data_IF_692885414682
#
_entry.id   IF_692885414682
#
_cell.length_a   1.000
_cell.length_b   1.000
_cell.length_c   1.000
_cell.angle_alpha   90.00
_cell.angle_beta   90.00
_cell.angle_gamma   90.00
#
_symmetry.space_group_name_H-M   'P 1'
#
loop_
_entity.id
_entity.type
_entity.pdbx_description
1 polymer ?
#
# COMPACT_ATOMS: atom_id res chain seq x y z
N UNK A 1 9.27 13.96 -36.66
CA UNK A 1 10.18 13.10 -35.51
C UNK A 1 9.93 13.32 -33.86
N UNK A 2 9.40 14.74 -33.95
CA UNK A 2 9.52 15.27 -31.97
C UNK A 2 7.84 14.45 -31.85
N UNK A 3 6.56 14.69 -32.66
CA UNK A 3 5.57 14.35 -32.41
C UNK A 3 5.26 12.66 -32.47
N UNK A 4 6.00 12.38 -32.83
CA UNK A 4 5.97 10.46 -33.43
C UNK A 4 6.57 10.11 -31.35
N UNK A 5 7.84 11.09 -30.64
CA UNK A 5 8.60 10.66 -29.37
C UNK A 5 7.43 10.92 -28.58
N UNK A 6 6.82 12.26 -28.77
CA UNK A 6 5.49 12.42 -28.14
C UNK A 6 4.34 11.49 -27.85
N UNK A 7 4.01 11.00 -29.16
CA UNK A 7 2.73 10.02 -29.37
C UNK A 7 3.12 8.55 -28.79
N UNK A 8 4.69 8.35 -28.71
CA UNK A 8 4.90 7.47 -28.07
C UNK A 8 5.15 7.16 -26.78
N UNK A 9 5.77 8.21 -25.76
CA UNK A 9 5.64 8.08 -24.83
C UNK A 9 4.52 8.41 -24.20
N UNK A 10 3.43 9.44 -24.89
CA UNK A 10 1.97 9.63 -24.11
C UNK A 10 1.19 8.08 -24.23
N UNK A 11 1.29 7.41 -25.06
CA UNK A 11 1.03 5.95 -25.04
C UNK A 11 1.82 5.10 -24.18
N UNK A 12 2.83 4.97 -23.81
CA UNK A 12 3.79 3.98 -23.30
C UNK A 12 2.98 4.72 -21.37
N UNK A 13 3.10 5.66 -21.38
CA UNK A 13 2.60 6.70 -19.91
C UNK A 13 1.65 6.38 -19.58
N UNK A 14 0.38 6.10 -20.52
CA UNK A 14 -1.17 5.84 -20.84
C UNK A 14 -1.46 4.64 -20.37
N UNK A 15 -0.50 3.27 -20.98
CA UNK A 15 -0.79 1.61 -20.89
C UNK A 15 -0.06 1.67 -19.46
N UNK A 16 0.61 1.69 -18.96
CA UNK A 16 1.35 1.45 -17.60
C UNK A 16 0.61 2.17 -16.40
N UNK A 17 -0.13 3.23 -16.98
CA UNK A 17 -1.02 4.22 -15.57
C UNK A 17 -2.14 3.48 -15.24
N UNK A 18 -2.61 2.55 -16.53
CA UNK A 18 -4.43 1.92 -17.03
C UNK A 18 -3.82 0.51 -16.56
N UNK A 19 -2.49 0.11 -16.03
CA UNK A 19 -2.80 -1.43 -15.55
C UNK A 19 -2.60 -1.19 -14.05
N UNK A 20 -1.62 0.03 -13.72
CA UNK A 20 -1.32 0.59 -12.01
C UNK A 20 -2.76 0.61 -11.67
N UNK A 21 -3.96 1.42 -12.56
CA UNK A 21 -5.23 0.91 -12.18
C UNK A 21 -5.99 0.28 -11.79
N UNK A 22 -6.03 -0.37 -12.87
CA UNK A 22 -6.50 -1.74 -12.72
C UNK A 22 -6.14 -2.61 -11.69
N UNK A 23 -4.51 -2.86 -11.17
CA UNK A 23 -4.42 -3.07 -10.33
C UNK A 23 -4.89 -2.85 -8.51
N UNK A 24 -5.14 -1.48 -8.67
CA UNK A 24 -6.09 -1.25 -7.10
C UNK A 24 -6.75 -1.11 -7.57
N UNK A 25 -7.90 -0.67 -8.22
CA UNK A 25 -9.09 -1.14 -8.33
C UNK A 25 -9.75 -3.05 -8.01
N UNK A 26 -9.06 -3.58 -8.36
CA UNK A 26 -8.82 -5.05 -8.22
C UNK A 26 -8.49 -5.24 -6.77
N UNK A 27 -7.29 -4.40 -6.21
CA UNK A 27 -7.58 -4.74 -4.83
C UNK A 27 -8.53 -4.45 -3.75
N UNK A 28 -9.07 -3.30 -4.46
CA UNK A 28 -10.60 -2.66 -3.23
C UNK A 28 -10.86 -3.44 -3.67
N UNK A 29 -11.71 -4.48 -4.57
CA UNK A 29 -13.02 -5.12 -5.30
C UNK A 29 -12.70 -6.40 -4.55
N UNK A 30 -11.55 -7.33 -4.64
CA UNK A 30 -11.02 -8.40 -3.65
C UNK A 30 -10.25 -8.38 -2.84
N UNK A 31 -10.86 -8.80 -1.19
CA UNK A 31 -10.63 -9.04 -0.28
C UNK A 31 -9.79 -10.66 -0.30
N UNK A 32 -9.00 -10.82 -0.59
CA UNK A 32 -8.59 -12.52 -0.24
C UNK A 32 -8.22 -12.72 1.07
N UNK A 33 -8.83 -14.28 1.46
CA UNK A 33 -8.69 -14.77 2.82
C UNK A 33 -7.58 -14.88 2.95
N UNK A 34 -7.04 -14.74 2.51
CA UNK A 34 -5.05 -14.71 2.97
C UNK A 34 -4.42 -13.22 2.35
N UNK A 35 -3.54 -12.70 3.08
CA UNK A 35 -3.13 -11.52 2.81
C UNK A 35 -2.11 -11.10 1.46
N UNK A 36 -1.86 -12.56 0.91
CA UNK A 36 -0.63 -12.69 -0.20
C UNK A 36 -2.05 -12.91 -1.48
N UNK A 37 -2.69 -13.43 -1.59
CA UNK A 37 -3.41 -13.43 -2.95
C UNK A 37 -3.93 -12.25 -3.76
N UNK A 38 -3.05 -11.95 -4.69
CA UNK A 38 -2.87 -11.32 -5.99
C UNK A 38 -4.21 -12.00 -6.57
N UNK A 39 -5.08 -10.55 -7.14
CA UNK A 39 -6.03 -10.27 -7.32
C UNK A 39 -6.41 -10.93 -8.39
N UNK A 40 -7.06 -11.63 -8.76
CA UNK A 40 -7.61 -12.42 -10.49
C UNK A 40 -7.64 -11.83 -11.26
N UNK A 41 -6.50 -12.25 -12.75
CA UNK A 41 -6.77 -11.22 -13.59
C UNK A 41 -8.23 -10.92 -14.27
N UNK A 42 -9.15 -11.90 -13.92
CA UNK A 42 -10.32 -11.78 -14.42
C UNK A 42 -11.36 -10.35 -13.46
N UNK A 43 -11.09 -9.92 -13.04
CA UNK A 43 -11.32 -8.94 -11.83
C UNK A 43 -10.47 -7.67 -12.56
N UNK A 44 -9.14 -7.41 -12.91
CA UNK A 44 -8.62 -6.34 -13.90
C UNK A 44 -9.44 -6.88 -15.16
N UNK A 45 -9.82 -7.39 -15.87
CA UNK A 45 -10.21 -7.02 -17.31
C UNK A 45 -11.95 -6.39 -17.06
N UNK A 46 -12.75 -7.16 -15.75
CA UNK A 46 -13.85 -6.77 -15.32
C UNK A 46 -13.92 -4.80 -15.62
N UNK A 47 -12.97 -4.64 -14.71
CA UNK A 47 -12.49 -3.18 -14.53
C UNK A 47 -12.24 -2.17 -15.46
N UNK A 48 -11.25 -2.98 -16.35
CA UNK A 48 -10.72 -2.33 -17.84
C UNK A 48 -11.71 -2.05 -18.88
N UNK A 49 -12.76 -2.86 -18.47
CA UNK A 49 -14.06 -3.20 -20.21
C UNK A 49 -14.91 -1.90 -19.19
N UNK A 50 -15.48 -2.41 -17.80
CA UNK A 50 -16.30 -1.30 -17.02
C UNK A 50 -15.86 0.21 -17.37
N UNK A 51 -14.68 0.73 -16.96
CA UNK A 51 -14.12 1.96 -17.30
C UNK A 51 -14.34 2.66 -19.32
N UNK A 52 -14.09 1.48 -20.01
CA UNK A 52 -13.76 1.53 -21.06
C UNK A 52 -15.49 2.33 -21.40
N UNK A 53 -16.17 1.36 -21.04
CA UNK A 53 -17.68 1.44 -21.28
C UNK A 53 -18.38 2.97 -20.96
N UNK A 54 -17.94 3.07 -19.72
CA UNK A 54 -18.38 4.44 -18.92
C UNK A 54 -17.72 5.24 -19.80
N UNK A 55 -16.41 5.14 -20.19
CA UNK A 55 -15.76 6.85 -21.20
C UNK A 55 -16.85 6.54 -22.50
N UNK A 56 -16.79 5.61 -22.70
CA UNK A 56 -17.76 5.55 -24.14
C UNK A 56 -19.34 6.40 -23.66
N UNK A 57 -19.80 6.05 -23.06
CA UNK A 57 -21.06 6.43 -22.67
C UNK A 57 -20.72 8.01 -22.36
N UNK A 58 -20.15 8.42 -21.25
CA UNK A 58 -19.32 10.01 -21.41
C UNK A 58 -19.13 10.61 -22.86
N UNK A 59 -18.60 10.00 -23.48
CA UNK A 59 -18.52 10.54 -24.63
C UNK A 59 -19.68 10.85 -25.78
N UNK A 60 -20.88 9.90 -25.71
CA UNK A 60 -21.64 10.33 -26.03
C UNK A 60 -22.55 11.02 -25.50
N UNK A 61 -23.14 11.44 -24.22
CA UNK A 61 -23.89 12.38 -23.38
C UNK A 61 -23.32 14.06 -23.40
N UNK A 62 -21.72 14.04 -23.41
CA UNK A 62 -21.30 15.51 -23.34
C UNK A 62 -19.70 15.45 -24.08
N UNK A 63 -19.32 14.38 -24.35
CA UNK A 63 -17.99 14.70 -25.01
C UNK A 63 -16.65 14.71 -23.44
N UNK A 64 -15.94 16.12 -23.72
CA UNK A 64 -14.78 15.77 -22.92
C UNK A 64 -15.22 16.46 -21.59
N UNK A 65 -15.89 17.92 -21.93
CA UNK A 65 -16.74 18.99 -20.93
C UNK A 65 -17.66 18.29 -20.01
N UNK A 66 -17.97 16.82 -20.63
CA UNK A 66 -19.12 15.80 -19.50
C UNK A 66 -17.85 15.39 -18.30
N UNK A 67 -17.15 14.37 -18.82
CA UNK A 67 -15.79 13.81 -18.13
C UNK A 67 -15.27 15.15 -17.17
N UNK A 68 -15.02 16.01 -18.02
CA UNK A 68 -14.06 17.35 -17.08
C UNK A 68 -14.98 17.17 -15.43
N UNK A 69 -16.31 18.03 -15.80
CA UNK A 69 -17.11 18.12 -14.74
C UNK A 69 -17.34 16.76 -13.87
N UNK A 70 -17.73 15.58 -14.49
CA UNK A 70 -17.39 14.22 -13.60
C UNK A 70 -16.05 14.18 -12.24
N UNK A 71 -15.18 14.48 -13.22
CA UNK A 71 -13.81 14.37 -12.71
C UNK A 71 -13.80 15.47 -11.09
N UNK A 72 -13.86 16.23 -11.92
CA UNK A 72 -14.04 17.53 -10.37
C UNK A 72 -15.60 17.06 -9.37
N UNK A 73 -16.31 16.31 -9.79
CA UNK A 73 -17.58 16.22 -8.66
C UNK A 73 -16.67 14.74 -8.14
N UNK A 74 -16.37 13.86 -8.70
CA UNK A 74 -15.83 12.63 -7.87
C UNK A 74 -14.58 13.06 -6.95
N UNK A 75 -13.66 14.33 -7.70
CA UNK A 75 -12.04 14.79 -6.85
C UNK A 75 -12.45 15.08 -5.42
N UNK A 76 -13.78 15.98 -5.61
CA UNK A 76 -14.17 17.03 -4.14
C UNK A 76 -14.31 16.31 -3.40
N UNK A 77 -15.36 14.76 -3.16
CA UNK A 77 -15.72 14.16 -1.82
C UNK A 77 -13.99 13.26 -1.18
N UNK A 78 -13.07 13.21 -2.67
CA UNK A 78 -12.12 11.98 -2.27
C UNK A 78 -11.12 12.90 -1.89
N UNK A 79 -11.02 14.37 -1.92
CA UNK A 79 -10.08 14.81 -1.06
C UNK A 79 -10.33 15.33 0.10
N UNK A 80 -11.41 15.40 0.78
CA UNK A 80 -11.67 14.60 2.26
C UNK A 80 -10.89 13.39 2.84
N UNK A 81 -11.03 12.29 1.96
CA UNK A 81 -10.89 11.27 2.08
C UNK A 81 -9.42 10.65 2.30
N UNK A 82 -8.91 11.78 1.65
CA UNK A 82 -7.16 12.43 1.18
C UNK A 82 -6.95 12.69 2.95
N UNK A 83 -7.18 13.97 2.99
CA UNK A 83 -7.17 14.57 4.61
C UNK A 83 -7.50 13.84 5.63
N UNK A 84 -8.04 12.95 5.58
CA UNK A 84 -8.33 11.79 6.79
C UNK A 84 -7.26 11.02 6.76
N UNK A 85 -6.60 10.16 5.46
CA UNK A 85 -5.64 9.59 5.29
C UNK A 85 -4.25 9.96 5.67
N UNK A 86 -4.03 11.43 6.08
CA UNK A 86 -2.82 12.25 5.77
C UNK A 86 -3.09 12.56 7.73
N UNK A 87 -4.11 12.35 7.85
CA UNK A 87 -4.02 12.63 9.69
C UNK A 87 -3.84 11.25 10.31
N UNK A 88 -4.37 10.16 9.28
CA UNK A 88 -3.91 9.17 9.87
C UNK A 88 -2.67 8.43 9.59
N UNK A 89 -1.92 8.72 8.64
CA UNK A 89 -0.54 8.33 8.34
C UNK A 89 0.43 9.02 9.43
N UNK A 90 -0.07 10.35 9.54
CA UNK A 90 0.86 11.47 10.72
C UNK A 90 0.41 10.66 12.31
N UNK A 91 -0.46 10.20 12.49
CA UNK A 91 -0.87 9.56 13.99
C UNK A 91 0.28 7.99 13.69
N UNK A 92 0.18 7.43 12.86
CA UNK A 92 1.02 6.39 12.56
C UNK A 92 2.48 6.43 12.99
N UNK A 93 2.71 7.75 12.11
CA UNK A 93 4.57 7.82 12.25
C UNK A 93 4.52 8.41 13.73
N UNK A 94 4.16 9.02 14.08
CA UNK A 94 4.03 9.99 15.58
C UNK A 94 3.75 8.21 16.62
N UNK A 95 3.20 7.39 16.39
CA UNK A 95 2.91 6.69 17.45
C UNK A 95 4.04 5.57 16.76
N UNK A 96 4.65 5.39 15.64
CA UNK A 96 5.73 4.63 15.80
C UNK A 96 7.16 5.43 16.67
N UNK A 97 7.43 6.62 15.99
CA UNK A 97 8.06 7.38 16.65
C UNK A 97 8.41 6.93 18.29
N UNK A 98 7.05 7.34 19.22
CA UNK A 98 7.05 6.84 20.41
C UNK A 98 7.56 5.64 20.95
N UNK A 99 6.79 4.65 20.35
CA UNK A 99 7.51 3.12 20.13
C UNK A 99 9.06 2.83 19.44
N UNK A 100 9.58 3.72 18.74
CA UNK A 100 11.16 3.63 18.30
C UNK A 100 11.85 4.46 19.63
N UNK A 101 11.37 4.88 19.99
CA UNK A 101 12.06 5.86 21.47
C UNK A 101 11.68 4.76 22.73
N UNK A 102 10.80 3.78 23.11
CA UNK A 102 10.55 3.38 23.62
C UNK A 102 10.86 1.92 23.81
N UNK A 103 11.81 1.29 22.29
CA UNK A 103 12.21 0.47 21.69
C UNK A 103 13.67 0.59 21.29
N UNK A 104 14.32 1.86 22.05
CA UNK A 104 15.28 2.03 22.87
C UNK A 104 15.40 0.75 23.87
N UNK A 105 16.05 -0.20 23.02
CA UNK A 105 16.54 -1.23 24.28
C UNK A 105 16.99 -0.09 25.56
N UNK A 106 16.22 -0.62 26.61
CA UNK A 106 16.94 -0.69 28.25
C UNK A 106 18.24 -1.59 27.91
N UNK A 107 19.14 -1.27 27.20
CA UNK A 107 20.53 -1.64 27.60
C UNK A 107 20.35 -1.16 29.12
N UNK A 108 20.02 -2.93 29.51
CA UNK A 108 19.73 -3.05 30.90
C UNK A 108 20.84 -2.32 31.57
N UNK A 109 20.59 -1.42 32.82
CA UNK A 109 21.99 -1.08 33.27
C UNK A 109 22.45 -2.37 33.42
N UNK A 110 24.31 -2.16 33.11
CA UNK A 110 25.21 -2.68 33.13
C UNK A 110 25.39 -2.55 34.82
N UNK A 111 24.59 -2.81 35.79
CA UNK A 111 24.39 -2.54 37.34
C UNK A 111 25.50 -4.10 37.40
N UNK A 112 26.94 -3.28 37.65
CA UNK A 112 27.91 -3.72 38.50
C UNK A 112 27.93 -5.15 38.45
N UNK A 113 29.02 -6.02 38.03
CA UNK A 113 29.43 -7.55 38.21
C UNK A 113 29.23 -8.60 37.35
N UNK A 114 29.72 -8.53 35.98
CA UNK A 114 29.52 -9.01 34.91
C UNK A 114 30.71 -10.35 35.71
N UNK A 115 30.16 -11.59 36.09
CA UNK A 115 30.73 -12.73 36.37
C UNK A 115 30.66 -13.30 34.52
N UNK A 116 31.59 -13.22 33.73
CA UNK A 116 31.84 -13.85 32.71
C UNK A 116 31.83 -15.35 32.96
N UNK A 117 31.70 -16.49 33.91
CA UNK A 117 31.43 -17.26 33.88
C UNK A 117 30.02 -18.29 33.16
N UNK A 118 29.08 -17.35 33.73
CA UNK A 118 27.42 -17.29 33.22
C UNK A 118 27.07 -17.08 32.15
N UNK A 119 27.91 -17.20 30.71
CA UNK A 119 27.58 -17.20 29.26
C UNK A 119 27.05 -18.28 29.10
N UNK A 120 27.09 -19.63 29.72
CA UNK A 120 26.39 -20.89 29.08
C UNK A 120 24.55 -20.39 29.29
N UNK A 121 24.54 -19.76 30.59
CA UNK A 121 22.98 -20.20 31.04
C UNK A 121 22.59 -18.57 30.16
N UNK A 122 23.43 -17.81 29.20
CA UNK A 122 22.46 -16.84 28.35
C UNK A 122 22.41 -17.32 27.22
N UNK A 123 23.20 -18.25 26.55
CA UNK A 123 22.75 -18.97 25.16
C UNK A 123 21.81 -19.96 25.62
N UNK A 124 21.63 -20.87 26.64
CA UNK A 124 20.73 -21.66 27.07
C UNK A 124 19.14 -20.85 26.60
N UNK A 125 19.42 -19.74 27.09
CA UNK A 125 18.06 -18.71 27.55
C UNK A 125 17.46 -18.30 26.46
N UNK A 126 18.26 -17.85 25.23
CA UNK A 126 18.40 -17.07 23.48
C UNK A 126 18.00 -18.56 22.88
N UNK A 127 18.50 -19.63 23.30
CA UNK A 127 17.87 -20.75 22.58
C UNK A 127 16.88 -21.36 22.85
N UNK A 128 16.20 -21.18 24.11
CA UNK A 128 15.40 -21.63 24.55
C UNK A 128 14.20 -21.00 23.99
N UNK A 129 14.36 -19.50 23.64
CA UNK A 129 13.07 -18.95 22.93
C UNK A 129 12.64 -19.42 21.29
N UNK A 130 14.02 -19.88 21.05
CA UNK A 130 14.26 -20.60 19.23
C UNK A 130 13.05 -21.19 19.32
N UNK A 131 12.96 -22.54 20.08
CA UNK A 131 12.42 -23.81 20.20
C UNK A 131 10.73 -23.72 20.59
N UNK A 132 10.43 -22.54 21.34
CA UNK A 132 8.90 -22.35 21.60
C UNK A 132 8.03 -22.16 20.23
N UNK A 133 8.42 -22.28 19.05
CA UNK A 133 7.54 -22.61 17.75
C UNK A 133 7.51 -24.29 16.97
N UNK A 134 8.22 -25.23 18.32
CA UNK A 134 8.15 -26.31 18.10
C UNK A 134 6.49 -27.25 18.82
N UNK A 135 5.82 -26.34 19.58
CA UNK A 135 4.19 -26.86 19.79
C UNK A 135 3.16 -26.01 19.23
N UNK A 136 2.71 -26.15 17.84
CA UNK A 136 1.49 -26.28 17.54
C UNK A 136 1.07 -24.93 16.70
#
# INVERSE_FOLDING_TARGET
>A
MTAILAFVSGLLFYVTSADSGAIVLSNFSFKGENNDETPPLWIRLFWAIAIGMLTAAMLMTGGISALQKATIIMGLPFSFVMFFVMTGLFKSLRLEDFRAESNKPNAAPIAGNVDIENWRERLTRVTAYADADQAR
#
